data_IF_791558327331
#
_entry.id   IF_791558327331
#
_cell.length_a   1.000
_cell.length_b   1.000
_cell.length_c   1.000
_cell.angle_alpha   90.00
_cell.angle_beta   90.00
_cell.angle_gamma   90.00
#
_symmetry.space_group_name_H-M   'P 1'
#
loop_
_entity.id
_entity.type
_entity.pdbx_description
1 polymer ?
#
# COMPACT_ATOMS: atom_id res chain seq x y z
N UNK A 1 4.56 32.70 -1.85
CA UNK A 1 4.40 32.57 -0.20
C UNK A 1 5.71 31.02 -0.53
N UNK A 2 6.22 30.67 0.15
CA UNK A 2 6.77 29.66 0.13
C UNK A 2 5.74 27.99 0.12
N UNK A 3 6.45 27.36 -0.98
CA UNK A 3 5.49 25.76 -1.27
C UNK A 3 6.03 25.04 -0.07
N UNK A 4 4.69 24.64 -0.28
CA UNK A 4 4.48 23.04 0.53
C UNK A 4 5.63 22.49 0.42
N UNK A 5 7.03 21.75 0.85
CA UNK A 5 7.78 20.56 0.12
C UNK A 5 7.06 19.69 0.58
N UNK A 6 7.53 18.21 -0.56
CA UNK A 6 6.84 17.28 -0.39
C UNK A 6 7.72 16.00 -0.79
N UNK A 7 8.10 15.06 0.14
CA UNK A 7 8.72 13.99 -0.61
C UNK A 7 8.55 13.03 -1.17
N UNK A 8 8.37 12.81 -1.98
CA UNK A 8 7.49 11.52 -2.51
C UNK A 8 6.32 11.36 -3.20
N UNK A 9 6.71 11.35 -4.60
CA UNK A 9 5.15 11.01 -5.50
C UNK A 9 4.38 10.16 -6.02
N UNK A 10 4.35 9.26 -4.61
CA UNK A 10 2.96 8.26 -4.60
C UNK A 10 1.77 9.00 -4.17
N UNK A 11 0.92 7.86 -4.22
CA UNK A 11 -0.99 8.06 -3.78
C UNK A 11 -1.05 8.75 -2.44
N UNK A 12 -0.08 9.50 -1.69
CA UNK A 12 -0.19 10.25 -0.49
C UNK A 12 -0.12 11.43 -0.80
N UNK A 13 1.41 11.09 -1.59
CA UNK A 13 2.33 13.03 -2.25
C UNK A 13 1.35 13.51 -3.00
N UNK A 14 1.04 13.04 -4.22
CA UNK A 14 0.39 13.42 -5.09
C UNK A 14 -1.08 14.04 -5.02
N UNK A 15 -2.27 13.33 -3.82
CA UNK A 15 -3.47 13.85 -3.35
C UNK A 15 -3.08 14.83 -2.53
N UNK A 16 -1.90 15.24 -1.56
CA UNK A 16 -1.61 16.16 -0.97
C UNK A 16 -0.99 17.15 -1.91
N UNK A 17 -0.59 17.16 -2.74
CA UNK A 17 -0.11 18.66 -4.15
C UNK A 17 -1.21 18.43 -4.85
N UNK A 18 -2.54 17.71 -5.14
CA UNK A 18 -3.01 18.55 -5.83
C UNK A 18 -4.21 18.95 -4.82
N UNK A 19 -4.80 18.48 -3.49
CA UNK A 19 -5.33 19.07 -3.06
C UNK A 19 -4.91 20.53 -2.47
N UNK A 20 -3.95 20.97 -2.08
CA UNK A 20 -2.97 21.93 -2.09
C UNK A 20 -3.72 23.43 -3.15
N UNK A 21 -3.33 22.26 -4.69
CA UNK A 21 -3.65 23.15 -5.81
C UNK A 21 -5.01 23.64 -6.36
N UNK A 22 -5.65 22.46 -5.95
CA UNK A 22 -7.37 23.33 -5.65
C UNK A 22 -7.71 24.25 -4.79
N UNK A 23 -7.21 24.45 -3.80
CA UNK A 23 -7.42 24.96 -2.48
C UNK A 23 -6.15 26.54 -3.03
N UNK A 24 -5.57 26.55 -4.53
CA UNK A 24 -4.70 27.81 -4.22
C UNK A 24 -3.41 27.35 -3.68
N UNK A 25 -3.20 26.91 -3.89
CA UNK A 25 -1.29 26.96 -2.42
C UNK A 25 -0.28 26.33 -3.34
N UNK A 26 1.08 26.61 -3.55
CA UNK A 26 2.07 26.32 -4.43
C UNK A 26 2.28 24.61 -3.38
N UNK A 27 2.91 23.95 -4.44
CA UNK A 27 3.77 22.94 -3.57
C UNK A 27 4.76 22.18 -4.03
N UNK A 28 5.43 21.66 -4.17
CA UNK A 28 6.40 20.85 -5.36
C UNK A 28 6.92 19.60 -4.49
N UNK A 29 6.88 18.44 -5.63
CA UNK A 29 6.75 17.13 -5.13
C UNK A 29 8.24 16.91 -5.77
N UNK A 30 8.85 15.96 -4.70
CA UNK A 30 10.53 15.58 -5.20
C UNK A 30 10.07 13.90 -5.26
N UNK A 31 10.44 13.13 -6.42
CA UNK A 31 9.86 11.84 -6.75
C UNK A 31 10.89 11.65 -7.15
N UNK A 32 11.54 10.19 -6.71
CA UNK A 32 12.38 9.39 -7.24
C UNK A 32 12.71 8.27 -8.55
N UNK A 33 11.18 8.25 -9.19
CA UNK A 33 11.03 8.00 -10.12
C UNK A 33 11.66 8.77 -11.55
N UNK A 34 12.42 8.24 -12.24
CA UNK A 34 12.83 9.17 -13.48
C UNK A 34 11.68 9.87 -14.11
N UNK A 35 10.77 8.89 -14.68
CA UNK A 35 9.27 9.64 -15.16
C UNK A 35 7.80 8.57 -14.57
N UNK A 36 6.68 9.36 -15.07
CA UNK A 36 5.66 8.97 -14.52
C UNK A 36 5.74 7.09 -14.89
N UNK A 37 6.44 6.65 -15.77
CA UNK A 37 6.24 5.28 -16.53
C UNK A 37 7.40 4.66 -16.61
N UNK A 38 8.60 5.06 -15.14
CA UNK A 38 9.91 4.56 -14.96
C UNK A 38 9.68 3.20 -14.66
N UNK A 39 8.67 2.85 -13.82
CA UNK A 39 8.66 1.38 -13.28
C UNK A 39 7.07 1.31 -13.12
N UNK A 40 6.80 0.35 -13.74
CA UNK A 40 5.27 -0.57 -13.45
C UNK A 40 4.49 -0.34 -11.82
N UNK A 41 3.47 0.27 -11.89
CA UNK A 41 2.22 0.39 -10.47
C UNK A 41 1.79 -0.63 -10.96
N UNK A 42 1.99 -2.05 -9.93
CA UNK A 42 1.36 -3.10 -9.87
C UNK A 42 0.12 -3.33 -8.87
N UNK A 43 -0.73 -3.89 -9.39
CA UNK A 43 -1.67 -4.22 -8.62
C UNK A 43 -2.79 -2.90 -9.03
N UNK A 44 -4.13 -4.01 -7.81
CA UNK A 44 -5.09 -2.86 -8.22
C UNK A 44 -5.39 -2.46 -6.56
N UNK A 45 -6.16 -1.58 -6.08
CA UNK A 45 -6.73 -0.66 -4.94
C UNK A 45 -8.25 -0.32 -5.06
N UNK A 46 -8.88 -0.89 -3.70
CA UNK A 46 -9.80 -0.78 -3.94
C UNK A 46 -10.14 0.49 -2.53
N UNK A 47 -10.79 1.53 -3.35
CA UNK A 47 -10.72 2.81 -2.89
C UNK A 47 -12.49 3.17 -2.01
N UNK A 48 -11.91 3.53 -0.83
CA UNK A 48 -13.29 3.25 -0.35
C UNK A 48 -13.88 4.72 0.17
N UNK A 49 -15.70 4.59 0.00
CA UNK A 49 -15.98 5.82 0.46
C UNK A 49 -15.40 6.81 1.60
N UNK A 50 -15.42 5.95 2.87
CA UNK A 50 -14.47 6.83 4.12
C UNK A 50 -13.38 7.50 3.90
N UNK A 51 -12.50 7.06 3.18
CA UNK A 51 -11.21 7.64 3.31
C UNK A 51 -11.09 7.89 1.87
N UNK A 52 -10.23 6.94 1.00
CA UNK A 52 -9.47 7.64 -0.04
C UNK A 52 -10.75 8.12 -1.31
N UNK A 53 -12.12 7.46 -1.22
CA UNK A 53 -12.86 8.74 -2.31
C UNK A 53 -13.28 10.45 -1.60
N UNK A 54 -12.63 10.34 -0.31
CA UNK A 54 -13.14 11.65 0.33
C UNK A 54 -11.97 12.58 0.02
N UNK A 55 -10.72 11.91 -0.31
CA UNK A 55 -9.62 12.43 -0.49
C UNK A 55 -9.79 13.01 -1.98
N UNK A 56 -10.26 12.01 -3.37
CA UNK A 56 -10.96 12.27 -4.19
C UNK A 56 -11.91 13.58 -4.48
N UNK A 57 -12.62 13.36 -3.86
CA UNK A 57 -13.73 14.56 -3.85
C UNK A 57 -12.97 15.81 -3.37
N UNK A 58 -11.78 15.68 -2.67
CA UNK A 58 -11.46 17.40 -1.93
C UNK A 58 -10.65 17.30 -3.00
N UNK A 59 -10.12 16.26 -3.82
CA UNK A 59 -9.12 16.93 -4.98
C UNK A 59 -9.71 17.13 -6.08
N UNK A 60 -11.14 17.38 -6.12
CA UNK A 60 -12.06 17.64 -7.56
C UNK A 60 -11.59 16.67 -8.85
N UNK A 61 -11.56 15.16 -8.43
CA UNK A 61 -11.61 14.54 -9.36
C UNK A 61 -11.86 13.11 -9.44
N UNK A 62 -13.41 12.92 -8.80
CA UNK A 62 -14.22 12.16 -8.69
C UNK A 62 -14.47 11.64 -10.25
N UNK A 63 -14.64 12.57 -11.16
CA UNK A 63 -15.20 12.45 -12.92
C UNK A 63 -13.80 11.35 -13.21
N UNK A 64 -12.89 11.79 -13.24
CA UNK A 64 -11.75 11.37 -13.32
C UNK A 64 -11.66 9.93 -12.90
N UNK A 65 -11.71 9.41 -11.81
CA UNK A 65 -12.00 8.50 -10.62
C UNK A 65 -12.69 7.21 -11.14
N UNK A 66 -14.06 7.86 -11.52
CA UNK A 66 -15.32 7.07 -11.99
C UNK A 66 -14.79 6.31 -13.52
N UNK A 67 -13.73 7.20 -14.52
CA UNK A 67 -13.77 7.19 -15.55
C UNK A 67 -12.96 5.68 -15.86
N UNK A 68 -11.43 5.07 -14.52
CA UNK A 68 -10.95 4.22 -14.41
C UNK A 68 -11.17 3.27 -13.55
N UNK A 69 -12.48 3.20 -12.92
CA UNK A 69 -13.28 2.13 -12.02
C UNK A 69 -13.52 0.68 -12.92
N UNK A 70 -12.72 -0.51 -11.92
CA UNK A 70 -13.11 -1.11 -13.05
C UNK A 70 -13.96 -2.69 -11.40
N UNK A 71 -15.12 -2.40 -11.98
CA UNK A 71 -16.33 -3.15 -10.84
C UNK A 71 -15.68 -4.65 -10.60
N UNK A 72 -15.11 -4.56 -8.88
CA UNK A 72 -14.75 -5.99 -8.46
C UNK A 72 -15.91 -6.61 -8.30
N UNK A 73 -15.28 -8.09 -8.19
CA UNK A 73 -16.53 -8.58 -7.48
C UNK A 73 -15.82 -8.99 -6.06
N UNK A 74 -17.55 -8.63 -4.48
CA UNK A 74 -16.50 -8.82 -3.49
C UNK A 74 -16.26 -10.24 -3.40
N UNK A 75 -16.75 -11.58 -4.10
CA UNK A 75 -16.75 -12.68 -3.84
C UNK A 75 -15.25 -13.37 -3.36
N UNK A 76 -15.40 -14.14 -2.29
CA UNK A 76 -14.58 -14.83 -1.63
C UNK A 76 -14.77 -16.75 -1.28
N UNK A 77 -14.01 -17.05 -1.52
CA UNK A 77 -13.81 -18.29 -1.09
C UNK A 77 -12.56 -18.98 0.15
N UNK A 78 -12.71 -19.61 0.74
CA UNK A 78 -11.86 -19.85 1.91
C UNK A 78 -11.80 -21.68 2.11
N UNK A 79 -10.52 -21.78 1.62
CA UNK A 79 -10.11 -23.82 1.28
C UNK A 79 -9.11 -23.43 2.74
N UNK A 80 -9.33 -25.15 3.43
CA UNK A 80 -8.15 -25.54 4.19
C UNK A 80 -7.07 -26.05 3.01
N UNK A 81 -6.47 -26.35 3.43
CA UNK A 81 -4.53 -27.41 2.70
C UNK A 81 -4.80 -28.34 2.15
N UNK A 82 -6.31 -29.46 2.25
CA UNK A 82 -6.77 -30.35 1.45
C UNK A 82 -7.70 -30.20 0.05
N UNK A 83 -8.02 -28.39 0.51
CA UNK A 83 -8.72 -27.85 -0.83
C UNK A 83 -9.99 -28.63 -0.69
N UNK A 84 -10.68 -28.68 0.59
CA UNK A 84 -12.23 -28.58 0.89
C UNK A 84 -12.48 -26.66 1.06
N UNK A 85 -13.47 -26.88 0.43
CA UNK A 85 -14.10 -25.72 0.23
C UNK A 85 -15.02 -25.04 1.64
N UNK A 86 -14.21 -24.23 2.66
CA UNK A 86 -15.21 -24.16 3.93
C UNK A 86 -15.75 -22.81 4.11
N UNK A 87 -16.08 -21.87 3.23
CA UNK A 87 -16.61 -20.78 3.02
C UNK A 87 -16.70 -20.36 1.34
N UNK A 88 -17.83 -20.00 0.86
CA UNK A 88 -17.88 -19.36 -0.31
C UNK A 88 -19.07 -17.94 -0.07
N UNK A 89 -18.73 -17.13 -0.17
CA UNK A 89 -19.30 -16.39 -0.21
C UNK A 89 -19.85 -15.58 -1.81
N UNK A 90 -20.87 -15.43 -2.37
CA UNK A 90 -20.61 -15.19 -3.60
C UNK A 90 -20.87 -13.30 -4.20
N UNK A 91 -20.37 -13.40 -4.75
CA UNK A 91 -20.59 -11.43 -5.18
C UNK A 91 -22.12 -10.78 -5.07
N UNK A 92 -22.07 -10.11 -4.50
CA UNK A 92 -23.29 -9.61 -4.12
C UNK A 92 -23.33 -8.24 -5.42
N UNK A 93 -24.29 -8.40 -6.19
CA UNK A 93 -24.27 -7.42 -7.22
C UNK A 93 -24.83 -6.11 -6.84
N UNK A 94 -25.24 -5.75 -5.63
CA UNK A 94 -25.20 -4.48 -5.16
C UNK A 94 -24.29 -3.51 -4.06
N UNK A 95 -22.96 -4.40 -3.85
CA UNK A 95 -21.73 -3.90 -3.44
C UNK A 95 -20.42 -3.95 -4.12
N UNK A 96 -21.04 -3.67 -5.15
CA UNK A 96 -19.47 -3.71 -6.32
C UNK A 96 -18.00 -2.52 -5.62
N UNK A 97 -17.31 -3.15 -5.27
CA UNK A 97 -15.93 -2.21 -4.96
C UNK A 97 -15.34 -1.97 -6.11
N UNK A 98 -15.03 -0.15 -5.88
CA UNK A 98 -14.79 0.21 -6.15
C UNK A 98 -13.12 -0.07 -6.73
N UNK A 99 -12.60 -1.02 -7.50
CA UNK A 99 -11.44 -1.21 -7.98
C UNK A 99 -10.79 -0.43 -8.85
N UNK A 100 -9.17 0.07 -9.01
CA UNK A 100 -9.06 0.67 -9.78
C UNK A 100 -7.34 0.23 -10.16
N UNK A 101 -6.74 0.44 -10.84
CA UNK A 101 -5.27 -0.08 -11.38
C UNK A 101 -4.29 1.34 -10.21
N UNK A 102 -3.53 0.55 -9.57
CA UNK A 102 -2.62 1.92 -9.05
C UNK A 102 -2.06 2.63 -10.12
N UNK A 103 -1.53 2.09 -11.12
CA UNK A 103 -1.07 2.73 -12.26
C UNK A 103 -1.99 4.39 -13.13
N UNK A 104 -3.31 4.12 -12.73
CA UNK A 104 -4.45 4.79 -13.48
C UNK A 104 -4.82 5.86 -12.14
N UNK A 105 -4.89 5.47 -11.04
CA UNK A 105 -5.10 6.16 -10.00
C UNK A 105 -3.60 7.22 -9.82
N UNK A 106 -2.26 6.41 -9.63
CA UNK A 106 -1.55 7.72 -10.29
C UNK A 106 -0.99 9.18 -11.41
N UNK A 107 -1.55 7.62 -12.62
CA UNK A 107 -1.61 9.12 -13.79
C UNK A 107 -2.56 10.18 -13.93
N UNK A 108 -3.94 10.20 -13.15
CA UNK A 108 -4.84 10.78 -13.26
C UNK A 108 -4.55 12.13 -12.46
N UNK A 109 -3.84 11.64 -10.86
CA UNK A 109 -3.31 12.23 -10.09
C UNK A 109 -1.99 13.68 -10.42
N UNK A 110 -1.15 12.88 -11.61
CA UNK A 110 -0.03 13.31 -12.04
C UNK A 110 -0.69 14.46 -13.37
N UNK A 111 -1.83 14.18 -14.41
CA UNK A 111 -1.83 14.86 -15.17
C UNK A 111 -2.97 15.84 -14.73
N UNK A 112 -3.21 16.10 -13.62
CA UNK A 112 -4.31 16.67 -12.60
C UNK A 112 -3.27 17.78 -12.16
N UNK A 113 -2.09 18.06 -12.49
CA UNK A 113 -0.86 18.95 -11.57
C UNK A 113 -0.27 19.68 -12.32
N UNK A 114 -0.18 20.80 -12.37
CA UNK A 114 0.64 21.74 -13.00
C UNK A 114 2.22 20.71 -13.47
N UNK A 115 2.97 21.11 -14.86
CA UNK A 115 4.22 20.13 -14.92
C UNK A 115 4.91 20.65 -14.19
N UNK A 116 5.28 21.72 -13.43
CA UNK A 116 6.38 21.97 -12.45
C UNK A 116 6.60 21.67 -11.29
N UNK A 117 5.03 21.19 -10.87
CA UNK A 117 5.03 20.84 -9.89
C UNK A 117 5.78 19.43 -8.96
N UNK A 118 6.01 18.61 -10.12
CA UNK A 118 6.50 17.33 -9.89
C UNK A 118 7.88 16.91 -10.54
N UNK A 119 8.86 17.17 -9.69
CA UNK A 119 10.54 16.86 -9.82
C UNK A 119 11.02 15.66 -9.67
N UNK A 120 11.15 15.57 -11.03
CA UNK A 120 11.42 13.54 -11.15
C UNK A 120 13.64 13.80 -11.20
N UNK A 121 13.08 12.00 -10.99
CA UNK A 121 14.92 11.40 -10.66
C UNK A 121 15.42 12.59 -9.31
N UNK A 122 14.58 12.56 -8.06
CA UNK A 122 14.98 12.95 -6.85
C UNK A 122 14.95 11.92 -5.81
N UNK A 123 16.11 11.74 -5.84
CA UNK A 123 16.05 10.44 -4.93
C UNK A 123 17.21 11.33 -3.43
N UNK A 124 16.11 11.34 -2.11
CA UNK A 124 16.80 11.94 -1.43
C UNK A 124 17.88 10.72 -0.81
N UNK A 125 18.87 11.15 -0.18
CA UNK A 125 20.12 10.87 0.36
C UNK A 125 19.84 10.86 1.75
N UNK A 126 19.53 12.43 2.56
CA UNK A 126 18.92 12.26 4.01
C UNK A 126 18.48 14.13 4.18
N UNK A 127 17.82 13.87 5.17
CA UNK A 127 17.49 15.39 5.80
C UNK A 127 18.00 15.69 6.69
N UNK A 128 18.33 17.15 6.91
CA UNK A 128 18.53 17.29 8.21
C UNK A 128 17.75 18.96 8.80
N UNK A 129 18.01 18.94 10.31
CA UNK A 129 17.64 20.17 11.14
C UNK A 129 18.53 21.25 10.44
N UNK A 130 18.49 22.14 9.75
CA UNK A 130 19.46 22.91 9.99
C UNK A 130 19.51 24.69 10.57
N UNK A 131 18.56 24.86 11.36
CA UNK A 131 18.02 25.45 12.22
C UNK A 131 16.53 25.33 12.54
N UNK A 132 15.46 25.61 13.90
CA UNK A 132 14.64 25.04 14.09
C UNK A 132 13.49 25.29 13.46
N UNK A 133 12.86 24.46 12.95
CA UNK A 133 11.77 24.61 12.02
C UNK A 133 12.41 24.52 10.49
N UNK A 134 13.86 24.95 10.28
CA UNK A 134 14.51 24.81 8.89
C UNK A 134 15.39 23.74 8.59
N UNK A 135 14.73 22.87 7.76
CA UNK A 135 15.06 21.44 7.26
C UNK A 135 16.15 21.35 5.94
N UNK A 136 17.45 21.03 5.42
CA UNK A 136 17.99 20.66 4.54
C UNK A 136 17.47 19.30 4.17
N UNK A 137 16.97 19.58 2.25
CA UNK A 137 16.78 18.10 1.76
C UNK A 137 18.22 17.96 0.99
N UNK A 138 19.05 16.89 1.02
CA UNK A 138 20.37 16.81 0.07
C UNK A 138 19.81 15.09 -0.81
N UNK A 139 20.09 15.72 -2.13
CA UNK A 139 19.29 14.64 -2.81
C UNK A 139 20.77 13.79 -3.70
N UNK A 140 20.70 12.58 -4.25
CA UNK A 140 22.05 11.73 -4.64
C UNK A 140 22.50 12.37 -5.78
N UNK A 141 22.00 13.29 -6.12
CA UNK A 141 22.39 13.86 -7.40
C UNK A 141 23.94 15.39 -6.72
N UNK A 142 23.89 15.39 -5.74
CA UNK A 142 24.63 16.51 -5.11
C UNK A 142 24.07 18.06 -5.50
N UNK A 143 22.79 17.83 -5.70
CA UNK A 143 22.11 18.73 -5.33
C UNK A 143 21.71 18.91 -3.66
N UNK A 144 20.74 20.03 -3.31
CA UNK A 144 19.94 20.60 -1.82
C UNK A 144 18.96 21.17 -2.21
N UNK A 145 18.15 21.27 -1.19
CA UNK A 145 16.90 22.39 -0.72
C UNK A 145 16.64 22.64 1.01
N UNK A 146 16.14 23.79 0.74
CA UNK A 146 15.99 24.01 2.58
C UNK A 146 15.03 24.49 2.03
N UNK A 147 13.92 24.06 3.02
CA UNK A 147 12.48 24.32 3.38
C UNK A 147 11.92 24.81 4.89
N UNK A 148 11.02 25.50 5.41
CA UNK A 148 10.69 25.45 6.24
C UNK A 148 9.30 24.90 6.40
N UNK A 149 8.75 23.97 5.33
CA UNK A 149 7.28 23.46 5.06
C UNK A 149 7.65 22.34 4.37
N UNK A 150 7.51 21.22 5.13
CA UNK A 150 8.18 19.99 4.66
C UNK A 150 7.11 18.78 5.16
N UNK A 151 6.70 17.75 4.38
CA UNK A 151 5.89 16.81 4.20
C UNK A 151 6.63 15.61 3.86
N UNK A 152 7.02 14.78 4.55
CA UNK A 152 7.33 13.02 4.58
C UNK A 152 6.18 12.30 4.28
N UNK A 153 6.43 11.92 2.44
CA UNK A 153 5.41 10.53 1.63
C UNK A 153 6.25 9.89 0.99
N UNK A 154 7.45 9.16 1.60
CA UNK A 154 8.61 8.88 1.09
C UNK A 154 8.35 7.30 1.61
N UNK A 155 7.42 6.90 1.77
CA UNK A 155 6.89 5.40 1.93
C UNK A 155 7.55 4.84 3.59
N UNK A 156 7.28 3.75 3.48
CA UNK A 156 8.19 2.91 4.67
C UNK A 156 9.44 3.19 5.04
N UNK A 157 10.10 3.36 4.25
CA UNK A 157 12.07 3.73 4.18
C UNK A 157 11.96 4.84 4.49
N UNK A 158 11.63 6.10 4.55
CA UNK A 158 10.92 7.70 4.67
C UNK A 158 12.43 7.54 5.20
N UNK A 159 13.29 9.02 4.62
CA UNK A 159 14.34 9.58 5.24
C UNK A 159 13.88 10.79 6.15
N UNK A 160 12.89 11.46 5.66
CA UNK A 160 12.18 12.57 6.22
C UNK A 160 11.56 12.27 7.82
N UNK A 161 11.51 11.06 7.96
CA UNK A 161 10.64 10.22 9.36
C UNK A 161 12.27 10.23 10.15
N UNK A 162 13.67 9.98 9.57
CA UNK A 162 14.51 10.04 10.42
C UNK A 162 14.34 11.72 11.38
N UNK A 163 14.11 12.37 11.04
CA UNK A 163 14.14 14.14 11.84
C UNK A 163 13.68 13.86 12.70
N UNK A 164 12.41 12.74 12.22
CA UNK A 164 11.11 13.15 13.67
C UNK A 164 11.55 12.23 14.93
N UNK A 165 11.92 11.38 14.40
CA UNK A 165 11.80 9.79 15.25
C UNK A 165 13.44 9.08 14.74
N UNK A 166 14.23 8.07 16.14
CA UNK A 166 14.62 6.95 15.40
C UNK A 166 14.51 5.86 15.29
N UNK A 167 12.76 5.56 15.23
CA UNK A 167 12.00 4.40 15.63
C UNK A 167 12.14 3.80 13.45
N UNK A 168 12.36 2.52 13.43
CA UNK A 168 12.80 2.38 12.20
C UNK A 168 11.58 1.18 12.21
N UNK A 169 10.78 0.73 11.05
CA UNK A 169 10.40 -0.43 10.89
C UNK A 169 10.92 -2.01 11.06
N UNK A 170 10.62 -2.91 11.05
CA UNK A 170 11.22 -4.06 11.73
C UNK A 170 10.21 -4.84 11.09
N UNK A 171 10.97 -6.12 11.15
CA UNK A 171 9.90 -7.41 9.68
C UNK A 171 9.38 -7.97 11.15
N UNK A 172 8.04 -8.13 10.42
CA UNK A 172 6.50 -8.75 11.38
C UNK A 172 7.14 -10.28 11.34
N UNK A 173 7.82 -11.44 11.07
CA UNK A 173 7.99 -12.91 10.89
C UNK A 173 7.38 -13.13 9.40
N UNK A 174 6.91 -12.01 8.83
CA UNK A 174 5.81 -12.96 7.78
C UNK A 174 6.00 -11.83 6.16
N UNK A 175 6.20 -12.86 5.45
CA UNK A 175 6.80 -12.58 4.09
C UNK A 175 5.84 -13.47 2.85
N UNK A 176 5.43 -11.91 1.94
CA UNK A 176 4.17 -12.55 0.86
C UNK A 176 5.25 -12.53 -0.28
N UNK A 177 5.17 -13.54 -1.01
CA UNK A 177 5.49 -13.33 -2.44
C UNK A 177 4.66 -13.72 -3.49
N UNK A 178 5.19 -12.41 -4.47
CA UNK A 178 3.86 -11.77 -5.67
C UNK A 178 3.92 -12.99 -6.47
N UNK A 179 3.01 -13.61 -7.27
CA UNK A 179 3.09 -13.96 -8.51
C UNK A 179 1.69 -13.73 -9.16
N UNK A 180 2.31 -13.68 -10.66
CA UNK A 180 0.95 -13.40 -11.44
C UNK A 180 0.66 -14.71 -12.53
N UNK A 181 -0.46 -14.65 -12.96
CA UNK A 181 -0.93 -15.70 -14.06
C UNK A 181 -1.86 -14.97 -14.99
N UNK A 182 -1.44 -14.49 -16.46
CA UNK A 182 -2.45 -13.75 -17.68
C UNK A 182 -3.26 -15.32 -18.03
N UNK A 183 -4.05 -14.49 -19.20
CA UNK A 183 -5.33 -15.31 -19.68
C UNK A 183 -5.80 -16.53 -19.14
N UNK A 184 -6.14 -16.47 -17.77
CA UNK A 184 -6.46 -17.37 -16.90
C UNK A 184 -7.64 -18.62 -17.37
N UNK A 185 -8.36 -17.99 -17.79
CA UNK A 185 -9.63 -18.71 -18.16
C UNK A 185 -8.95 -19.80 -19.20
N UNK A 186 -8.62 -19.23 -20.22
CA UNK A 186 -7.69 -19.77 -20.94
C UNK A 186 -6.77 -20.99 -20.75
N UNK A 187 -5.60 -19.97 -20.61
CA UNK A 187 -4.53 -21.24 -19.77
C UNK A 187 -4.40 -21.96 -18.74
N UNK A 188 -5.14 -21.19 -17.82
CA UNK A 188 -4.88 -21.95 -16.52
C UNK A 188 -6.80 -22.55 -16.02
N UNK A 189 -7.86 -22.95 -16.95
CA UNK A 189 -9.24 -23.01 -16.52
C UNK A 189 -9.51 -24.25 -15.00
N UNK A 190 -8.70 -24.85 -14.54
CA UNK A 190 -8.64 -25.23 -13.11
C UNK A 190 -8.89 -24.66 -11.98
N UNK A 191 -7.70 -23.72 -12.24
CA UNK A 191 -6.80 -23.05 -11.36
C UNK A 191 -7.98 -22.06 -11.44
N UNK A 192 -8.13 -20.84 -12.57
CA UNK A 192 -9.43 -20.08 -12.27
C UNK A 192 -11.11 -20.20 -12.01
N UNK A 193 -11.01 -21.45 -12.02
CA UNK A 193 -12.66 -21.85 -11.44
C UNK A 193 -12.19 -21.94 -9.82
N UNK A 194 -11.31 -22.51 -9.67
CA UNK A 194 -11.05 -22.53 -7.95
C UNK A 194 -10.87 -20.90 -7.41
N UNK A 195 -10.41 -20.63 -7.96
CA UNK A 195 -9.94 -18.90 -7.61
C UNK A 195 -11.24 -18.18 -7.86
N UNK A 196 -12.21 -18.50 -8.44
CA UNK A 196 -13.63 -17.71 -8.85
C UNK A 196 -13.47 -16.30 -9.05
N UNK A 197 -13.99 -15.52 -9.23
CA UNK A 197 -14.79 -14.02 -9.55
C UNK A 197 -13.73 -12.97 -8.28
N UNK A 198 -13.80 -13.38 -7.24
CA UNK A 198 -13.29 -12.64 -6.27
C UNK A 198 -11.97 -13.22 -5.74
N UNK A 199 -11.95 -12.95 -4.09
CA UNK A 199 -10.91 -13.59 -3.51
C UNK A 199 -10.98 -15.22 -3.24
N UNK A 200 -9.71 -15.69 -3.47
CA UNK A 200 -9.66 -17.18 -2.99
C UNK A 200 -8.00 -17.05 -1.67
N UNK A 201 -9.37 -17.83 -0.59
CA UNK A 201 -7.87 -18.02 0.58
C UNK A 201 -7.25 -19.00 0.83
N UNK A 202 -7.09 -19.59 0.44
CA UNK A 202 -6.40 -21.42 0.87
C UNK A 202 -5.51 -20.98 2.14
N UNK A 203 -5.73 -21.36 3.19
CA UNK A 203 -4.79 -21.18 4.41
C UNK A 203 -4.45 -22.29 5.08
N UNK A 204 -3.69 -22.54 5.79
CA UNK A 204 -3.05 -23.33 6.68
C UNK A 204 -2.43 -22.65 8.19
N UNK A 205 -1.84 -23.35 9.22
CA UNK A 205 -0.94 -22.27 10.09
C UNK A 205 0.47 -21.98 9.72
N UNK A 206 0.73 -20.76 9.58
CA UNK A 206 1.97 -20.53 9.28
C UNK A 206 1.82 -20.18 7.95
N UNK A 207 1.37 -20.58 6.94
CA UNK A 207 1.10 -20.14 5.76
C UNK A 207 -0.01 -20.26 4.84
N UNK A 208 -0.29 -19.84 3.78
CA UNK A 208 -1.29 -19.73 2.80
C UNK A 208 -1.11 -19.20 1.41
N UNK A 209 -2.10 -19.21 0.96
CA UNK A 209 -2.04 -18.49 -0.49
C UNK A 209 -3.50 -18.10 -1.03
N UNK A 210 -2.94 -16.46 -1.48
CA UNK A 210 -4.18 -15.51 -1.27
C UNK A 210 -4.19 -15.32 -2.78
N UNK A 211 -5.33 -15.32 -3.39
CA UNK A 211 -5.22 -14.85 -4.64
C UNK A 211 -6.48 -14.07 -4.97
N UNK A 212 -6.42 -13.29 -5.91
CA UNK A 212 -7.17 -12.03 -6.55
C UNK A 212 -7.24 -11.77 -7.93
N UNK A 213 -8.66 -12.42 -8.60
CA UNK A 213 -8.74 -11.83 -9.69
C UNK A 213 -9.45 -10.38 -10.00
N UNK A 214 -8.25 -9.53 -11.28
CA UNK A 214 -7.63 -8.53 -11.65
C UNK A 214 -8.32 -8.41 -13.20
N UNK A 215 -8.46 -7.28 -13.26
CA UNK A 215 -9.36 -6.99 -14.85
C UNK A 215 -8.08 -7.26 -15.65
N UNK A 216 -8.52 -7.81 -16.64
CA UNK A 216 -8.02 -8.35 -17.89
C UNK A 216 -7.45 -9.48 -17.88
N UNK A 217 -8.09 -10.66 -17.03
CA UNK A 217 -7.94 -11.92 -17.01
C UNK A 217 -6.78 -12.50 -16.32
N UNK A 218 -6.50 -11.61 -15.37
CA UNK A 218 -5.40 -12.08 -14.50
C UNK A 218 -5.72 -12.20 -12.90
N UNK A 219 -4.79 -13.38 -12.21
CA UNK A 219 -5.32 -13.63 -11.21
C UNK A 219 -3.62 -13.26 -10.67
N UNK A 220 -4.08 -12.33 -9.40
CA UNK A 220 -2.37 -11.81 -8.99
C UNK A 220 -2.42 -12.35 -7.27
N UNK A 221 -1.63 -13.23 -6.97
CA UNK A 221 -1.30 -14.06 -6.14
C UNK A 221 -0.13 -13.58 -5.02
N UNK A 222 -0.32 -13.48 -3.23
CA UNK A 222 0.34 -13.40 -2.22
C UNK A 222 0.16 -14.75 -1.96
N UNK A 223 1.31 -15.56 -2.18
CA UNK A 223 1.92 -16.63 -1.19
C UNK A 223 2.41 -15.92 0.11
N UNK A 224 1.62 -16.07 1.33
CA UNK A 224 2.16 -15.71 2.53
C UNK A 224 2.59 -16.54 3.32
N UNK A 225 3.44 -16.59 4.20
CA UNK A 225 4.47 -17.47 4.61
C UNK A 225 5.07 -16.63 6.10
N UNK A 226 4.54 -17.39 7.30
CA UNK A 226 5.32 -17.10 8.36
C UNK A 226 6.67 -17.92 8.20
N UNK A 227 8.02 -16.92 7.91
CA UNK A 227 9.28 -17.21 8.30
C UNK A 227 10.61 -16.33 8.26
N UNK A 228 11.62 -16.70 8.71
CA UNK A 228 13.13 -16.32 9.25
C UNK A 228 13.10 -15.21 8.19
N UNK A 229 13.82 -14.16 8.47
CA UNK A 229 14.76 -13.41 7.50
C UNK A 229 15.88 -14.34 6.57
N UNK A 230 16.50 -15.07 7.86
CA UNK A 230 17.62 -15.93 7.18
C UNK A 230 17.29 -16.58 6.31
N UNK A 231 16.14 -17.42 6.17
CA UNK A 231 15.27 -18.59 5.37
C UNK A 231 14.89 -18.08 3.91
N UNK A 232 14.12 -16.73 4.22
CA UNK A 232 13.93 -15.75 3.06
C UNK A 232 14.96 -15.75 2.05
N UNK A 233 15.70 -14.82 2.83
CA UNK A 233 17.29 -14.32 2.49
C UNK A 233 18.34 -15.41 1.63
N UNK A 234 18.49 -16.68 2.23
CA UNK A 234 19.19 -17.35 1.05
C UNK A 234 18.78 -18.29 0.23
N UNK A 235 17.08 -17.10 -0.08
CA UNK A 235 16.55 -18.07 -1.84
C UNK A 235 17.11 -16.98 -2.43
N UNK A 236 17.55 -17.37 -3.76
CA UNK A 236 18.11 -16.39 -5.14
C UNK A 236 16.86 -16.47 -5.71
N UNK A 237 16.12 -15.52 -5.30
CA UNK A 237 15.16 -15.10 -6.33
C UNK A 237 15.54 -14.50 -7.93
N UNK A 238 16.88 -14.51 -8.03
CA UNK A 238 17.22 -14.23 -9.49
C UNK A 238 17.10 -15.90 -10.53
N UNK A 239 16.96 -16.93 -9.87
CA UNK A 239 17.14 -18.16 -10.24
C UNK A 239 16.14 -18.43 -9.91
N UNK A 240 14.58 -17.77 -10.82
CA UNK A 240 13.76 -18.36 -10.66
C UNK A 240 12.95 -19.63 -10.47
N UNK A 241 13.57 -19.99 -11.24
CA UNK A 241 12.95 -22.36 -11.15
C UNK A 241 13.41 -22.72 -10.29
N UNK A 242 14.62 -22.18 -9.29
CA UNK A 242 14.98 -22.83 -7.98
C UNK A 242 14.13 -22.23 -6.81
N UNK A 243 14.19 -20.75 -6.86
CA UNK A 243 13.28 -20.17 -5.87
C UNK A 243 11.51 -20.68 -6.13
N UNK A 244 10.65 -20.78 -7.10
CA UNK A 244 9.65 -21.38 -7.27
C UNK A 244 9.62 -22.87 -6.73
N UNK A 245 10.40 -23.74 -6.75
CA UNK A 245 10.36 -24.93 -6.26
C UNK A 245 10.14 -24.73 -4.96
N UNK A 246 11.89 -24.20 -4.17
CA UNK A 246 11.74 -23.34 -2.91
C UNK A 246 10.24 -23.32 -2.47
N UNK A 247 9.56 -22.41 -2.66
CA UNK A 247 8.44 -22.18 -2.11
C UNK A 247 7.57 -22.89 -2.73
N UNK A 248 7.38 -23.73 -3.59
CA UNK A 248 6.15 -24.60 -3.93
C UNK A 248 6.18 -25.94 -3.25
N UNK A 249 7.42 -25.84 -2.75
CA UNK A 249 7.69 -27.59 -1.57
C UNK A 249 7.53 -27.14 0.05
N UNK A 250 7.15 -26.35 0.09
CA UNK A 250 6.16 -25.29 1.64
C UNK A 250 4.85 -25.99 1.66
N UNK A 251 4.33 -26.13 -0.04
CA UNK A 251 2.89 -26.37 -0.28
C UNK A 251 2.83 -27.84 -0.33
N UNK A 252 3.51 -28.59 -0.52
CA UNK A 252 3.33 -29.94 -0.54
C UNK A 252 2.41 -30.55 0.01
N UNK A 253 1.54 -31.44 -1.14
CA UNK A 253 0.31 -32.19 -0.67
C UNK A 253 -0.92 -31.14 -0.68
N UNK A 254 -0.61 -30.00 -1.25
CA UNK A 254 -1.90 -29.29 -1.65
C UNK A 254 -2.35 -29.14 -3.23
N UNK A 255 -3.67 -29.19 -3.58
CA UNK A 255 -4.16 -29.33 -4.61
C UNK A 255 -3.22 -28.27 -5.65
N UNK A 256 -2.98 -29.24 -6.50
CA UNK A 256 -2.19 -29.29 -8.20
C UNK A 256 -2.61 -27.86 -8.65
N UNK A 257 -4.26 -27.75 -8.61
CA UNK A 257 -4.98 -26.02 -9.10
C UNK A 257 -4.98 -24.90 -8.31
N UNK A 258 -4.35 -25.00 -7.42
CA UNK A 258 -4.01 -23.90 -6.32
C UNK A 258 -2.39 -24.11 -6.15
N UNK A 259 -1.59 -25.08 -5.86
CA UNK A 259 -0.10 -24.52 -6.20
C UNK A 259 0.12 -24.19 -7.74
N UNK A 260 -0.44 -24.36 -8.37
CA UNK A 260 -0.28 -23.82 -10.18
C UNK A 260 -0.03 -22.17 -9.87
N UNK A 261 -0.96 -21.63 -8.74
CA UNK A 261 -0.18 -20.33 -8.70
C UNK A 261 0.64 -19.58 -8.21
N UNK A 262 1.62 -20.92 -8.03
CA UNK A 262 3.42 -20.55 -7.63
C UNK A 262 3.98 -21.33 -8.73
N UNK A 263 3.82 -22.56 -9.27
CA UNK A 263 4.79 -23.22 -9.93
C UNK A 263 4.38 -22.94 -11.63
N UNK A 264 3.27 -22.39 -11.69
CA UNK A 264 2.91 -21.52 -13.53
C UNK A 264 3.32 -20.21 -13.48
N UNK A 265 3.67 -19.19 -12.21
CA UNK A 265 4.06 -18.00 -12.07
C UNK A 265 5.13 -17.91 -13.44
N UNK A 266 4.41 -16.62 -14.20
CA UNK A 266 4.46 -16.62 -15.96
C UNK A 266 5.66 -15.30 -15.74
N UNK A 267 5.87 -14.70 -14.97
CA UNK A 267 6.63 -13.29 -14.23
C UNK A 267 7.60 -14.12 -13.45
N UNK A 268 9.02 -13.25 -13.13
CA UNK A 268 9.82 -13.35 -12.00
C UNK A 268 8.95 -13.22 -10.57
N UNK A 269 9.10 -14.38 -9.72
CA UNK A 269 8.54 -14.42 -8.32
C UNK A 269 9.31 -13.32 -7.40
N UNK A 270 8.70 -12.43 -6.76
CA UNK A 270 8.97 -11.55 -6.01
C UNK A 270 8.80 -11.32 -4.29
N UNK A 271 9.70 -12.12 -3.62
CA UNK A 271 9.63 -11.44 -2.04
C UNK A 271 9.60 -10.60 -1.92
N UNK A 272 8.35 -10.36 -0.78
CA UNK A 272 7.81 -8.94 -0.46
C UNK A 272 7.58 -9.42 1.00
N UNK A 273 8.79 -8.63 2.00
CA UNK A 273 8.90 -9.12 3.52
C UNK A 273 7.97 -8.26 4.18
N UNK A 274 7.34 -8.07 5.10
CA UNK A 274 6.32 -7.36 5.59
C UNK A 274 6.61 -6.86 6.44
N UNK A 275 7.45 -5.62 6.76
CA UNK A 275 7.65 -4.44 7.40
C UNK A 275 7.17 -3.78 8.25
N UNK A 276 7.00 -3.27 9.81
CA UNK A 276 5.68 -2.56 9.82
C UNK A 276 6.72 -1.77 11.15
N UNK A 277 6.49 -0.32 10.98
CA UNK A 277 5.98 0.07 12.17
C UNK A 277 5.65 -0.38 13.77
N UNK A 278 6.18 0.42 14.98
CA UNK A 278 5.01 -0.38 15.95
C UNK A 278 3.62 0.15 15.81
N UNK A 279 2.53 -0.23 16.30
CA UNK A 279 1.39 -0.22 16.62
C UNK A 279 0.93 1.81 16.86
N UNK A 280 1.77 1.38 17.93
CA UNK A 280 1.51 3.07 18.85
C UNK A 280 2.77 4.07 18.55
N UNK A 281 2.59 3.86 16.94
CA UNK A 281 3.97 5.13 16.80
C UNK A 281 3.56 6.03 16.34
N UNK A 282 4.48 6.69 17.22
CA UNK A 282 3.87 8.28 17.59
C UNK A 282 5.78 9.26 17.63
N UNK A 283 6.02 10.01 17.10
CA UNK A 283 6.92 11.19 17.45
C UNK A 283 6.48 12.43 18.65
N UNK A 284 7.23 13.30 18.89
CA UNK A 284 7.28 14.40 19.15
C UNK A 284 7.62 15.76 18.00
N UNK A 285 6.49 16.55 18.19
CA UNK A 285 6.11 17.20 17.12
C UNK A 285 7.17 17.95 16.93
N UNK A 286 7.50 18.53 15.55
CA UNK A 286 8.47 19.47 15.41
C UNK A 286 7.86 20.73 14.53
N UNK A 287 8.19 21.47 14.75
CA UNK A 287 8.10 23.07 13.84
C UNK A 287 8.32 22.65 12.42
N UNK A 288 7.53 22.96 11.21
CA UNK A 288 7.97 23.08 9.96
C UNK A 288 7.86 21.37 9.34
N UNK A 289 7.78 20.42 9.65
CA UNK A 289 8.19 18.68 9.48
C UNK A 289 6.90 18.34 9.82
N UNK A 290 6.46 17.36 9.00
CA UNK A 290 5.05 15.98 9.50
C UNK A 290 5.57 14.95 8.32
N UNK A 291 4.76 13.87 8.76
CA UNK A 291 4.57 12.45 7.91
C UNK A 291 3.01 12.26 7.52
N UNK A 292 2.98 11.26 6.40
CA UNK A 292 1.67 11.12 5.77
C UNK A 292 1.87 9.57 5.27
N UNK A 293 0.53 8.61 4.93
CA UNK A 293 0.88 7.54 4.75
C UNK A 293 2.18 6.71 5.95
N UNK A 294 2.58 5.78 4.69
CA UNK A 294 3.47 4.55 5.31
C UNK A 294 4.81 5.28 5.74
N UNK A 295 5.40 6.65 5.46
CA UNK A 295 6.20 7.42 6.31
C UNK A 295 6.10 7.88 7.54
N UNK A 296 4.29 7.64 7.99
CA UNK A 296 4.19 7.94 9.20
C UNK A 296 3.67 6.84 9.78
N UNK A 297 3.40 5.90 9.31
CA UNK A 297 2.24 4.48 9.85
C UNK A 297 2.39 3.21 9.25
N UNK A 298 3.24 3.49 9.05
CA UNK A 298 3.60 2.05 8.06
C UNK A 298 2.96 0.48 9.02
N UNK A 299 2.30 -0.31 8.45
CA UNK A 299 1.45 -1.23 9.16
C UNK A 299 1.45 -2.69 8.07
N UNK A 300 1.20 -3.52 8.58
CA UNK A 300 0.78 -4.72 8.09
C UNK A 300 -0.73 -4.73 6.90
N UNK A 301 -0.24 -5.58 5.95
CA UNK A 301 -1.08 -5.40 4.70
C UNK A 301 -2.99 -5.61 5.41
N UNK A 302 -3.32 -4.38 4.79
CA UNK A 302 -4.80 -4.56 5.32
C UNK A 302 -6.15 -4.20 4.78
N UNK A 303 -5.64 -3.75 3.29
CA UNK A 303 -6.12 -2.86 2.33
C UNK A 303 -6.69 -1.37 2.25
N UNK A 304 -6.12 -1.35 3.93
CA UNK A 304 -6.52 0.17 4.26
C UNK A 304 -5.36 1.04 3.93
N UNK A 305 -4.12 1.13 3.77
CA UNK A 305 -2.96 1.44 3.48
C UNK A 305 -3.16 2.83 2.39
N UNK A 306 -3.24 2.22 1.05
CA UNK A 306 -3.24 3.68 0.51
C UNK A 306 -4.97 4.25 0.53
N UNK A 307 -5.29 4.36 0.88
CA UNK A 307 -6.56 4.84 1.79
C UNK A 307 -6.57 5.84 2.98
N UNK A 308 -5.93 5.34 3.75
CA UNK A 308 -5.48 6.06 4.95
C UNK A 308 -3.96 7.51 4.40
N UNK A 309 -3.46 6.80 3.70
CA UNK A 309 -2.32 8.13 3.04
C UNK A 309 -3.19 8.99 2.29
N UNK A 310 -4.07 8.61 1.35
CA UNK A 310 -5.01 9.48 0.38
C UNK A 310 -5.83 10.52 1.88
N UNK A 311 -6.49 10.08 2.64
CA UNK A 311 -6.98 10.31 3.81
C UNK A 311 -6.48 11.53 4.55
N UNK A 312 -4.92 11.22 4.87
CA UNK A 312 -3.79 12.46 5.67
C UNK A 312 -3.83 13.23 4.80
N UNK A 313 -3.47 13.00 3.21
CA UNK A 313 -2.92 13.92 2.70
C UNK A 313 -4.25 14.95 2.18
N UNK A 314 -5.42 14.67 2.20
CA UNK A 314 -6.45 15.25 1.83
C UNK A 314 -6.77 16.31 3.13
N UNK A 315 -6.73 15.86 4.72
CA UNK A 315 -7.15 16.32 5.51
C UNK A 315 -5.97 17.69 6.09
N UNK A 316 -4.65 17.02 5.57
CA UNK A 316 -3.49 17.76 6.15
C UNK A 316 -3.73 18.99 4.78
N UNK A 317 -3.90 18.95 3.31
CA UNK A 317 -3.85 19.61 2.58
C UNK A 317 -4.74 21.01 2.86
N UNK A 318 -6.21 20.44 3.19
CA UNK A 318 -7.31 21.36 3.76
C UNK A 318 -7.46 22.32 4.85
N UNK A 319 -6.47 21.50 5.96
CA UNK A 319 -6.12 22.29 7.16
C UNK A 319 -4.96 23.55 6.87
N UNK A 320 -3.94 23.13 6.10
CA UNK A 320 -3.02 23.99 5.39
C UNK A 320 -3.85 25.50 5.12
N UNK A 321 -4.70 24.71 3.94
CA UNK A 321 -5.52 25.87 3.30
C UNK A 321 -6.22 26.65 3.83
N UNK A 322 -7.04 26.30 4.81
CA UNK A 322 -7.70 26.98 5.83
C UNK A 322 -6.88 28.12 6.80
N UNK A 323 -5.44 27.67 6.54
CA UNK A 323 -4.84 28.60 7.47
C UNK A 323 -3.58 29.20 6.84
N UNK A 324 -3.86 29.87 5.40
CA UNK A 324 -3.42 30.43 4.30
C UNK A 324 -2.03 29.64 3.81
N UNK A 325 -2.09 28.95 3.93
CA UNK A 325 -0.55 27.95 4.16
C UNK A 325 0.32 28.07 4.93
N UNK A 326 0.31 28.08 6.34
CA UNK A 326 1.20 27.69 7.56
C UNK A 326 0.47 26.41 7.85
N UNK A 327 1.75 25.27 7.76
CA UNK A 327 1.89 24.17 8.13
C UNK A 327 1.75 24.07 9.37
N UNK A 328 2.84 25.00 9.92
CA UNK A 328 3.01 24.87 11.66
C UNK A 328 1.33 25.13 12.23
N UNK A 329 0.70 25.97 12.02
CA UNK A 329 -0.62 26.22 12.84
C UNK A 329 -1.52 24.74 12.50
N UNK A 330 -1.26 24.01 11.71
CA UNK A 330 -1.78 23.08 11.32
C UNK A 330 -1.57 21.74 11.83
N UNK A 331 -0.37 21.50 12.09
CA UNK A 331 0.59 20.40 12.46
C UNK A 331 0.34 19.34 14.13
N UNK A 332 -0.39 20.02 14.67
CA UNK A 332 -0.63 19.93 15.72
C UNK A 332 -1.91 18.98 16.14
N UNK A 333 -2.83 19.58 15.43
CA UNK A 333 -4.62 18.98 15.00
C UNK A 333 -4.34 17.95 14.29
N UNK A 334 -3.64 18.04 13.16
CA UNK A 334 -3.21 17.13 12.34
C UNK A 334 -2.99 15.53 12.69
N UNK A 335 -1.35 15.59 13.66
CA UNK A 335 -1.03 14.60 14.18
C UNK A 335 -1.98 14.01 15.37
N UNK A 336 -2.62 15.19 16.22
CA UNK A 336 -3.55 14.44 17.25
C UNK A 336 -4.93 13.97 16.63
N UNK A 337 -5.38 14.34 15.39
CA UNK A 337 -6.21 13.42 14.70
C UNK A 337 -5.66 12.05 14.26
N UNK A 338 -4.35 12.46 13.75
CA UNK A 338 -4.04 11.20 12.37
C UNK A 338 -3.19 9.97 13.52
N UNK A 339 -2.65 10.25 14.87
CA UNK A 339 -2.14 9.64 15.41
C UNK A 339 -3.32 7.81 15.75
N UNK A 340 -4.35 8.34 16.77
CA UNK A 340 -5.10 7.33 17.06
C UNK A 340 -6.06 6.72 16.49
N UNK A 341 -6.29 7.24 14.79
CA UNK A 341 -6.69 6.54 13.78
C UNK A 341 -5.60 5.28 12.96
N UNK A 342 -4.68 6.03 13.12
CA UNK A 342 -3.28 4.66 12.18
C UNK A 342 -2.80 4.09 13.40
N UNK A 343 -3.20 4.00 14.87
CA UNK A 343 -2.87 3.10 15.55
C UNK A 343 -3.88 1.87 15.51
N UNK A 344 -5.36 2.29 15.57
CA UNK A 344 -6.37 1.70 15.51
C UNK A 344 -6.23 0.57 14.22
N UNK A 345 -6.02 1.29 13.10
CA UNK A 345 -5.78 0.71 11.83
C UNK A 345 -4.47 -0.52 11.77
N UNK A 346 -3.77 -0.35 12.56
CA UNK A 346 -2.17 -0.87 12.62
C UNK A 346 -2.65 -2.33 13.54
N UNK A 347 -3.47 -1.88 14.47
CA UNK A 347 -4.00 -2.90 15.62
C UNK A 347 -4.76 -3.96 14.53
N UNK A 348 -5.55 -3.59 13.75
CA UNK A 348 -6.82 -4.24 13.31
C UNK A 348 -5.89 -4.78 12.17
N UNK A 349 -4.81 -4.45 11.52
CA UNK A 349 -3.74 -5.01 10.39
C UNK A 349 -3.65 -6.15 11.49
N UNK A 350 -2.78 -5.73 12.09
CA UNK A 350 -1.68 -7.39 12.52
C UNK A 350 -2.73 -8.10 13.41
N UNK A 351 -4.44 -7.82 13.77
CA UNK A 351 -5.09 -8.99 14.30
C UNK A 351 -5.85 -9.50 12.97
N UNK A 352 -5.45 -9.00 11.58
CA UNK A 352 -6.04 -9.91 10.10
C UNK A 352 -5.04 -10.59 10.07
N UNK A 353 -4.20 -10.23 9.90
CA UNK A 353 -2.79 -11.00 9.52
C UNK A 353 -2.43 -12.54 10.66
N UNK A 354 -2.73 -12.18 11.88
CA UNK A 354 -3.48 -12.95 12.67
C UNK A 354 -4.61 -14.33 12.53
N UNK A 355 -5.57 -13.69 12.05
CA UNK A 355 -6.30 -14.28 11.91
C UNK A 355 -6.35 -14.55 10.33
N UNK A 356 -5.70 -14.44 9.33
CA UNK A 356 -5.19 -15.56 8.54
C UNK A 356 -4.02 -16.35 8.43
N UNK A 357 -2.83 -16.10 9.60
CA UNK A 357 -2.43 -17.43 9.08
C UNK A 357 -1.27 -17.99 10.92
N UNK A 358 -2.66 -16.83 11.54
CA UNK A 358 -2.18 -17.83 13.68
C UNK A 358 -2.37 -19.19 13.18
N UNK A 359 -2.53 -19.74 14.84
CA UNK A 359 -2.83 -21.00 14.88
C UNK A 359 -4.17 -21.67 14.76
N UNK A 360 -5.10 -20.97 14.60
CA UNK A 360 -7.27 -21.61 14.46
C UNK A 360 -7.16 -21.37 12.85
N UNK A 361 -5.83 -21.94 11.80
CA UNK A 361 -6.39 -20.74 10.07
C UNK A 361 -6.87 -22.33 9.82
N UNK A 362 -7.59 -22.72 8.81
CA UNK A 362 -8.33 -21.36 8.72
C UNK A 362 -9.90 -20.96 9.14
N UNK A 363 -9.97 -21.80 9.97
CA UNK A 363 -11.11 -21.24 10.63
C UNK A 363 -11.68 -20.05 11.50
N UNK A 364 -10.43 -19.39 12.16
CA UNK A 364 -10.93 -17.90 12.45
C UNK A 364 -11.38 -17.00 11.39
N UNK A 365 -10.48 -17.06 10.03
CA UNK A 365 -11.11 -16.22 8.70
C UNK A 365 -12.26 -16.89 8.54
N UNK A 366 -13.18 -17.98 8.46
CA UNK A 366 -14.48 -18.81 8.15
C UNK A 366 -15.04 -17.34 9.43
N UNK A 367 -15.05 -17.89 10.44
CA UNK A 367 -15.84 -17.38 12.28
C UNK A 367 -16.18 -15.49 11.04
N UNK A 368 -14.93 -14.96 10.49
CA UNK A 368 -14.85 -13.85 10.40
C UNK A 368 -15.92 -13.16 9.59
N UNK A 369 -15.64 -14.04 8.00
CA UNK A 369 -16.76 -14.09 7.21
C UNK A 369 -18.14 -13.75 7.44
N UNK A 370 -18.45 -15.20 8.35
CA UNK A 370 -19.88 -15.26 9.26
C UNK A 370 -20.15 -14.10 9.47
N UNK A 371 -19.77 -13.17 10.45
CA UNK A 371 -19.57 -12.57 11.27
C UNK A 371 -20.05 -13.06 12.73
N UNK A 372 -19.32 -13.90 13.28
CA UNK A 372 -18.93 -14.40 14.25
C UNK A 372 -18.10 -13.61 15.47
N UNK A 373 -17.17 -13.13 15.07
CA UNK A 373 -15.78 -12.46 15.12
C UNK A 373 -15.59 -11.05 15.03
#
# INVERSE_FOLDING_TARGET
TEPITIIGGGIGGLPLARVLYVNGLPSKVYEIDTSPNARTQGGQLDIHEHNGQVALKKAHLMDEFHSIIHEGADAARIFNSNGELLHDAPADENNGRPEVLRGDLRQILIDSLPNETIEWNKKVDRVEEWEKGQYQVFFRDDTSLTTSKLVGADGAWSKVRRVLTDITPHYTGYTFIETYLHDVDNQYPETAKVVGQGQMFALSPGKGIVAHREYGGIIHTYVQMQCSLEWIDNIDFSNKKEATQTIANEFKGWPNEITALITEAESSITPRKINALPDEHRWQRRQGVTLIGDAAHLMAPSGEGANLAMLDAAELAESIAKMNGDLNSVIKDYEETMFPRSEEEARESHELLDICLGEDRPHRLVELFKGNI
#
